data_IF_961082380116
#
_entry.id   IF_961082380116
#
_cell.length_a   1.000
_cell.length_b   1.000
_cell.length_c   1.000
_cell.angle_alpha   90.00
_cell.angle_beta   90.00
_cell.angle_gamma   90.00
#
_symmetry.space_group_name_H-M   'P 1'
#
loop_
_entity.id
_entity.type
_entity.pdbx_description
1 polymer ?
#
# COMPACT_ATOMS: atom_id res chain seq x y z
N UNK A 1 -21.78 -14.95 -10.08
CA UNK A 1 -20.57 -14.52 -10.44
C UNK A 1 -20.07 -14.66 -9.27
N UNK A 2 -18.59 -14.72 -9.13
CA UNK A 2 -17.61 -14.75 -8.11
C UNK A 2 -17.51 -13.13 -8.25
N UNK A 3 -17.69 -11.99 -6.94
CA UNK A 3 -17.52 -10.84 -6.62
C UNK A 3 -15.81 -11.43 -5.95
N UNK A 4 -14.91 -10.46 -6.93
CA UNK A 4 -13.63 -10.90 -6.20
C UNK A 4 -13.59 -9.79 -5.20
N UNK A 5 -13.20 -10.64 -3.99
CA UNK A 5 -12.65 -9.98 -2.72
C UNK A 5 -11.33 -9.00 -3.58
N UNK A 6 -10.89 -7.42 -2.88
CA UNK A 6 -9.96 -6.89 -3.11
C UNK A 6 -8.58 -7.53 -3.11
N UNK A 7 -8.79 -8.46 -1.72
CA UNK A 7 -7.13 -8.97 -1.39
C UNK A 7 -6.62 -10.07 -2.09
N UNK A 8 -5.31 -10.08 -2.10
CA UNK A 8 -4.68 -11.10 -3.12
C UNK A 8 -4.90 -12.57 -2.32
N UNK A 9 -4.98 -13.68 -3.20
CA UNK A 9 -5.49 -15.38 -2.76
C UNK A 9 -3.84 -15.55 -1.94
N UNK A 10 -3.17 -15.10 -2.59
CA UNK A 10 -1.91 -15.30 -1.55
C UNK A 10 -1.83 -14.85 -0.09
N UNK A 11 -2.50 -13.78 0.28
CA UNK A 11 -2.61 -13.30 1.36
C UNK A 11 -3.49 -14.30 2.41
N UNK A 12 -4.59 -14.54 1.79
CA UNK A 12 -5.62 -15.72 2.31
C UNK A 12 -4.81 -16.87 2.31
N UNK A 13 -4.58 -17.23 1.56
CA UNK A 13 -3.68 -18.46 2.01
C UNK A 13 -1.97 -18.63 2.68
N UNK A 14 -1.66 -17.78 3.03
CA UNK A 14 -0.47 -17.67 3.87
C UNK A 14 -1.38 -17.28 5.41
N UNK A 15 -2.20 -16.79 5.57
CA UNK A 15 -3.18 -17.08 6.80
C UNK A 15 -3.50 -18.29 7.05
N UNK A 16 -3.84 -18.99 6.45
CA UNK A 16 -4.47 -20.54 6.18
C UNK A 16 -3.34 -21.35 6.53
N UNK A 17 -1.97 -20.77 6.27
CA UNK A 17 -0.93 -22.01 6.31
C UNK A 17 -0.55 -21.74 7.60
N UNK A 18 -0.72 -20.33 8.31
CA UNK A 18 -0.65 -20.19 9.70
C UNK A 18 -1.45 -20.95 10.69
N UNK A 19 -2.39 -21.51 10.53
CA UNK A 19 -3.63 -21.60 11.05
C UNK A 19 -4.27 -21.04 11.12
N UNK A 20 -4.72 -19.94 10.87
CA UNK A 20 -6.20 -18.99 11.11
C UNK A 20 -7.04 -19.59 10.08
N UNK A 21 -8.53 -19.47 11.09
CA UNK A 21 -9.63 -19.01 10.22
C UNK A 21 -10.02 -18.42 9.62
N UNK A 22 -9.97 -17.76 8.41
CA UNK A 22 -9.82 -16.63 7.74
C UNK A 22 -11.65 -16.96 6.99
N UNK A 23 -12.09 -15.58 6.96
CA UNK A 23 -13.23 -15.24 7.08
C UNK A 23 -13.19 -14.04 5.53
N UNK A 24 -14.09 -14.50 4.26
CA UNK A 24 -13.66 -13.75 3.49
C UNK A 24 -15.29 -12.68 3.26
N UNK A 25 -14.99 -11.71 4.04
CA UNK A 25 -16.20 -10.43 3.60
C UNK A 25 -16.68 -9.88 2.61
N UNK A 26 -17.82 -9.59 1.89
CA UNK A 26 -17.60 -8.51 0.67
C UNK A 26 -17.10 -7.30 1.18
N UNK A 27 -16.61 -6.54 0.02
CA UNK A 27 -16.04 -5.34 0.05
C UNK A 27 -16.71 -3.68 -0.63
N UNK A 28 -17.84 -4.22 -1.23
CA UNK A 28 -18.93 -3.72 -2.26
C UNK A 28 -20.63 -3.07 -0.98
N UNK A 29 -19.96 -3.29 0.14
CA UNK A 29 -20.88 -2.79 1.47
C UNK A 29 -20.60 -1.81 2.21
N UNK A 30 -21.40 -1.04 2.83
CA UNK A 30 -20.88 -0.13 3.64
C UNK A 30 -20.59 -0.78 5.15
N UNK A 31 -19.53 0.09 6.14
CA UNK A 31 -19.10 -0.28 7.48
C UNK A 31 -20.05 -1.05 8.03
N UNK A 32 -21.32 -0.51 8.12
CA UNK A 32 -22.29 -0.31 8.89
C UNK A 32 -23.12 -1.83 8.91
N UNK A 33 -22.95 -2.58 7.20
CA UNK A 33 -23.81 -3.99 6.99
C UNK A 33 -22.84 -4.73 7.99
N UNK A 34 -24.05 -5.76 8.11
CA UNK A 34 -23.48 -6.88 9.08
C UNK A 34 -22.95 -7.49 8.10
N UNK A 35 -22.88 -7.68 7.10
CA UNK A 35 -22.01 -8.58 6.45
C UNK A 35 -20.68 -8.05 5.87
N UNK A 36 -20.00 -7.08 6.18
CA UNK A 36 -18.98 -6.02 6.36
C UNK A 36 -17.92 -6.39 6.99
N UNK A 37 -16.68 -6.86 6.83
CA UNK A 37 -15.62 -7.26 7.56
C UNK A 37 -15.64 -6.41 9.01
N UNK A 38 -15.89 -4.95 8.92
CA UNK A 38 -15.98 -4.26 10.44
C UNK A 38 -16.58 -4.64 11.07
N UNK A 39 -18.19 -4.85 10.32
CA UNK A 39 -19.62 -5.77 11.67
C UNK A 39 -19.24 -7.41 12.09
N UNK A 40 -18.33 -8.14 10.97
CA UNK A 40 -18.35 -9.08 11.67
C UNK A 40 -16.83 -9.48 12.35
N UNK A 41 -15.89 -8.57 12.65
CA UNK A 41 -14.97 -8.20 13.52
C UNK A 41 -15.42 -7.89 14.76
N UNK A 42 -16.35 -6.97 14.66
CA UNK A 42 -16.63 -6.76 15.99
C UNK A 42 -17.74 -7.53 16.41
N UNK A 43 -18.53 -8.90 15.82
CA UNK A 43 -19.50 -9.32 16.42
C UNK A 43 -18.58 -10.74 16.94
N UNK A 44 -17.31 -10.81 16.41
CA UNK A 44 -16.47 -11.61 17.04
C UNK A 44 -15.78 -11.33 18.03
N UNK A 45 -15.68 -10.19 18.23
CA UNK A 45 -15.06 -9.84 19.30
C UNK A 45 -15.52 -9.73 20.27
N UNK A 46 -17.38 -10.14 20.50
CA UNK A 46 -18.09 -10.63 21.45
C UNK A 46 -17.85 -11.68 22.34
N UNK A 47 -17.27 -12.74 21.16
CA UNK A 47 -17.12 -14.42 22.15
C UNK A 47 -16.49 -14.43 22.82
N UNK A 48 -16.08 -15.22 23.88
CA UNK A 48 -15.82 -15.32 25.15
C UNK A 48 -14.13 -15.73 24.79
N UNK A 49 -13.30 -15.02 25.15
CA UNK A 49 -11.63 -15.32 24.92
C UNK A 49 -11.02 -14.54 23.55
N UNK A 50 -12.06 -13.83 23.18
CA UNK A 50 -11.50 -13.20 22.02
C UNK A 50 -11.64 -11.66 21.96
N UNK A 51 -10.38 -11.10 21.19
CA UNK A 51 -9.97 -9.74 21.42
C UNK A 51 -10.01 -9.02 19.69
N UNK A 52 -10.20 -7.76 19.90
CA UNK A 52 -10.75 -7.18 18.40
C UNK A 52 -9.29 -6.40 18.59
N UNK A 53 -8.43 -6.66 16.98
CA UNK A 53 -7.07 -5.68 17.18
C UNK A 53 -7.46 -4.65 17.06
N UNK A 54 -8.47 -4.27 16.35
CA UNK A 54 -8.65 -2.68 15.54
C UNK A 54 -7.87 -1.81 14.84
N UNK A 55 -6.89 -2.54 14.05
CA UNK A 55 -5.59 -1.56 13.71
C UNK A 55 -5.52 -0.21 12.99
N UNK A 56 -7.52 0.19 13.15
CA UNK A 56 -7.47 2.01 12.30
C UNK A 56 -7.84 2.48 13.64
N UNK A 57 -8.47 1.69 14.75
CA UNK A 57 -8.73 2.81 15.79
C UNK A 57 -7.35 2.47 17.17
N UNK A 58 -7.12 1.28 17.31
CA UNK A 58 -5.92 1.07 18.14
C UNK A 58 -4.97 1.73 17.94
N UNK A 59 -4.90 2.57 19.69
CA UNK A 59 -3.19 3.30 19.41
C UNK A 59 -2.32 2.98 19.45
N UNK A 60 -1.84 1.68 19.51
CA UNK A 60 -1.04 1.00 20.25
C UNK A 60 -0.11 0.53 18.34
N UNK A 61 -1.17 0.91 17.21
CA UNK A 61 -0.47 0.65 15.65
C UNK A 61 0.74 2.07 15.44
N UNK A 62 -0.15 2.97 16.15
CA UNK A 62 0.60 4.84 16.16
C UNK A 62 1.63 4.50 16.81
N UNK A 63 1.45 3.87 18.12
CA UNK A 63 2.43 3.86 19.35
C UNK A 63 3.48 3.10 19.02
N UNK A 64 3.63 1.70 18.44
CA UNK A 64 4.76 0.82 17.43
C UNK A 64 5.72 1.80 16.51
N UNK A 65 5.41 2.45 15.87
CA UNK A 65 5.84 3.15 14.74
C UNK A 65 6.52 4.00 15.43
N UNK A 66 5.78 4.99 16.44
CA UNK A 66 6.78 6.28 16.82
C UNK A 66 7.33 5.63 17.84
N UNK A 67 8.09 4.39 18.65
CA UNK A 67 8.71 3.78 19.64
C UNK A 67 9.90 2.98 18.89
N UNK A 68 9.48 2.33 17.54
CA UNK A 68 10.31 1.16 17.13
C UNK A 68 10.61 2.06 15.72
N UNK A 69 9.60 1.81 14.43
CA UNK A 69 10.29 2.35 12.95
C UNK A 69 10.72 3.46 13.36
N UNK A 70 10.08 4.70 13.44
CA UNK A 70 10.82 6.15 13.74
C UNK A 70 12.14 5.89 14.31
N UNK A 71 12.51 5.24 15.23
CA UNK A 71 13.99 5.68 16.15
C UNK A 71 14.67 4.59 15.02
N UNK A 72 14.48 3.29 14.04
CA UNK A 72 15.28 2.62 13.63
C UNK A 72 15.61 3.51 12.25
N UNK A 73 14.29 3.82 11.19
CA UNK A 73 14.85 4.76 10.17
C UNK A 73 16.00 6.11 10.48
N UNK A 74 15.91 6.69 11.78
CA UNK A 74 16.65 7.56 12.02
C UNK A 74 18.01 7.24 12.68
N UNK A 75 18.14 6.17 13.22
CA UNK A 75 19.23 5.81 13.66
C UNK A 75 20.19 5.31 12.01
N UNK A 76 19.09 4.13 11.29
CA UNK A 76 19.94 3.72 10.13
C UNK A 76 20.41 5.06 9.02
N UNK A 77 19.65 6.37 9.20
CA UNK A 77 20.18 7.44 7.94
C UNK A 77 20.72 8.31 9.04
N UNK A 78 21.13 8.34 9.98
CA UNK A 78 21.60 9.15 11.16
C UNK A 78 21.01 10.17 10.85
N UNK A 79 19.88 10.36 10.24
CA UNK A 79 18.84 11.71 10.13
C UNK A 79 18.96 12.67 9.15
N UNK A 80 19.99 11.70 7.78
CA UNK A 80 20.36 12.42 6.52
C UNK A 80 19.79 12.52 5.77
N UNK A 81 18.48 13.26 5.64
CA UNK A 81 17.28 12.73 4.68
C UNK A 81 16.58 13.93 4.89
N UNK A 82 15.56 14.67 4.17
CA UNK A 82 14.88 16.23 4.35
C UNK A 82 13.59 15.95 4.18
N UNK A 83 13.44 14.50 3.44
CA UNK A 83 11.88 14.12 3.15
C UNK A 83 11.40 12.68 3.04
N UNK A 84 10.69 12.04 3.90
CA UNK A 84 9.70 11.14 4.32
C UNK A 84 8.86 11.22 3.64
N UNK A 85 8.62 10.04 2.73
CA UNK A 85 7.22 9.62 1.63
C UNK A 85 7.04 8.00 2.08
N UNK A 86 5.36 8.11 2.42
CA UNK A 86 5.06 6.63 2.88
C UNK A 86 3.27 6.66 2.11
N UNK A 87 3.30 5.78 1.97
CA UNK A 87 1.28 5.44 1.25
C UNK A 87 0.60 5.05 2.97
N UNK A 88 -0.61 5.42 2.83
CA UNK A 88 -1.43 5.94 3.90
C UNK A 88 -2.81 5.25 3.59
N UNK A 89 -2.92 4.33 4.52
CA UNK A 89 -4.03 3.23 4.83
C UNK A 89 -4.12 3.35 6.29
N UNK A 90 -4.17 2.94 7.16
CA UNK A 90 -4.64 3.18 8.73
C UNK A 90 -3.78 4.16 9.40
N UNK A 91 -2.82 5.03 8.81
CA UNK A 91 -2.46 5.81 9.23
C UNK A 91 -1.65 5.49 10.11
N UNK A 92 -1.39 4.32 10.86
CA UNK A 92 -0.11 3.97 11.66
C UNK A 92 1.13 4.33 11.40
N UNK A 93 1.73 3.74 10.71
CA UNK A 93 3.05 3.65 10.35
C UNK A 93 3.14 5.93 9.73
N UNK A 94 2.83 6.26 8.98
CA UNK A 94 2.97 7.76 8.50
C UNK A 94 3.45 8.58 9.90
N UNK A 95 2.04 7.87 11.00
CA UNK A 95 1.56 9.70 11.83
C UNK A 95 3.09 8.78 13.29
N UNK A 96 3.11 7.47 13.21
CA UNK A 96 4.10 7.05 14.23
C UNK A 96 5.14 7.85 14.15
N UNK A 97 5.95 6.97 12.70
CA UNK A 97 7.13 7.77 12.33
C UNK A 97 7.34 9.54 12.34
N UNK A 98 6.51 9.90 11.18
CA UNK A 98 6.54 11.57 11.28
C UNK A 98 6.35 12.19 12.58
N UNK A 99 5.32 11.60 13.35
CA UNK A 99 5.83 12.20 14.76
C UNK A 99 7.10 12.38 15.30
N UNK A 100 7.78 10.86 15.15
CA UNK A 100 8.88 11.19 16.16
C UNK A 100 9.97 11.61 15.20
N UNK A 101 9.98 11.62 13.88
CA UNK A 101 10.99 12.61 12.71
C UNK A 101 10.72 13.85 13.01
N UNK A 102 9.57 14.46 13.19
CA UNK A 102 9.64 15.65 13.44
C UNK A 102 10.05 16.31 14.72
N UNK A 103 9.93 15.57 16.19
CA UNK A 103 10.47 15.79 17.23
C UNK A 103 12.17 15.65 16.92
N UNK A 104 12.85 14.89 16.34
CA UNK A 104 14.22 14.87 16.05
C UNK A 104 14.58 15.44 15.06
N UNK A 105 13.86 16.10 13.64
CA UNK A 105 14.44 16.91 12.74
C UNK A 105 13.62 17.84 12.34
N UNK A 106 13.58 19.16 12.73
CA UNK A 106 12.69 20.32 12.82
C UNK A 106 12.65 20.74 10.85
N UNK A 107 13.12 20.56 10.40
CA UNK A 107 12.94 20.31 9.08
C UNK A 107 12.65 19.58 8.02
N UNK A 108 12.38 18.44 8.35
CA UNK A 108 11.62 16.86 7.73
C UNK A 108 10.33 17.61 7.42
N UNK A 109 10.16 16.84 6.14
CA UNK A 109 8.95 17.12 5.49
C UNK A 109 8.13 15.41 5.39
N UNK A 110 6.65 15.39 5.47
CA UNK A 110 6.15 14.56 5.74
C UNK A 110 5.16 14.63 4.84
N UNK A 111 5.27 13.13 3.48
CA UNK A 111 4.47 13.16 2.15
C UNK A 111 3.64 12.17 2.63
N UNK A 112 2.39 12.58 2.72
CA UNK A 112 1.60 10.78 2.49
C UNK A 112 1.05 11.00 1.25
N UNK A 113 1.26 9.66 0.60
CA UNK A 113 0.93 9.13 -0.48
C UNK A 113 -0.90 8.62 -0.20
N UNK A 114 -1.38 8.92 -1.20
CA UNK A 114 -3.13 8.47 -1.20
C UNK A 114 -3.08 8.12 -2.62
N UNK A 115 -4.80 7.25 -2.47
CA UNK A 115 -4.78 6.71 -3.66
C UNK A 115 -6.27 7.53 -4.73
N UNK A 116 -6.26 7.03 -5.78
CA UNK A 116 -7.22 7.83 -6.55
C UNK A 116 -8.41 6.86 -6.37
N UNK A 117 -9.85 7.51 -5.67
CA UNK A 117 -11.06 7.05 -5.12
C UNK A 117 -11.01 6.93 -3.22
N UNK A 118 -9.87 7.19 -3.19
CA UNK A 118 -9.81 7.53 -1.54
C UNK A 118 -9.93 9.18 -1.02
N UNK A 119 -10.76 8.87 0.31
CA UNK A 119 -10.81 10.48 0.70
C UNK A 119 -9.71 10.72 2.06
N UNK A 120 -8.78 10.42 1.84
CA UNK A 120 -7.50 11.01 2.92
C UNK A 120 -6.80 12.36 2.34
N UNK A 121 -6.52 12.16 0.99
CA UNK A 121 -5.92 13.69 0.55
C UNK A 121 -7.07 14.59 0.76
N UNK A 122 -8.06 14.69 0.34
CA UNK A 122 -9.55 15.63 0.37
C UNK A 122 -9.82 16.15 1.91
N UNK A 123 -9.84 15.24 2.42
CA UNK A 123 -10.17 15.56 4.14
C UNK A 123 -8.90 16.43 4.46
N UNK A 124 -7.83 15.68 4.14
CA UNK A 124 -5.90 16.85 4.83
C UNK A 124 -6.58 18.24 4.56
N UNK A 125 -6.97 18.44 2.93
CA UNK A 125 -6.65 19.96 2.43
C UNK A 125 -8.32 20.61 2.24
N UNK A 126 -9.11 19.81 2.82
CA UNK A 126 -10.36 20.64 3.09
C UNK A 126 -11.07 20.78 4.90
N UNK A 127 -10.65 19.72 5.21
CA UNK A 127 -11.36 19.18 6.49
C UNK A 127 -12.70 18.38 6.35
N UNK A 128 -13.38 18.32 4.84
CA UNK A 128 -14.24 17.70 4.19
C UNK A 128 -14.28 16.54 4.18
N UNK A 129 -15.34 15.44 4.27
CA UNK A 129 -15.56 14.22 3.65
C UNK A 129 -15.80 14.22 2.07
N UNK A 130 -15.04 13.52 1.72
CA UNK A 130 -15.34 13.34 0.10
C UNK A 130 -15.97 12.08 0.13
N UNK A 131 -15.89 12.01 -1.76
CA UNK A 131 -16.71 10.86 -2.07
C UNK A 131 -15.68 9.55 -1.81
N UNK A 132 -15.82 8.73 -1.85
CA UNK A 132 -14.79 7.44 -1.76
C UNK A 132 -15.54 6.65 -3.19
N UNK A 133 -14.77 6.32 -4.23
CA UNK A 133 -14.55 5.43 -5.56
C UNK A 133 -13.85 4.16 -5.16
N UNK A 134 -14.07 3.26 -5.98
CA UNK A 134 -13.64 1.75 -6.18
C UNK A 134 -11.96 1.95 -6.63
N UNK A 135 -11.07 1.28 -6.06
CA UNK A 135 -10.05 0.88 -6.74
C UNK A 135 -9.05 -0.35 -6.52
N UNK A 136 -8.28 -0.38 -7.37
CA UNK A 136 -7.56 -2.32 -7.00
C UNK A 136 -6.49 -1.91 -6.61
N UNK A 137 -5.62 -0.54 -5.64
CA UNK A 137 -4.44 -0.85 -4.58
C UNK A 137 -4.92 -0.87 -3.64
N UNK A 138 -3.90 -2.32 -3.08
CA UNK A 138 -4.07 -2.57 -1.48
C UNK A 138 -3.38 -2.22 -0.87
N UNK A 139 -3.46 -2.00 0.42
CA UNK A 139 -2.69 -1.28 1.52
C UNK A 139 -2.84 0.13 1.90
N UNK A 140 -3.08 1.40 0.60
CA UNK A 140 -3.38 2.28 0.49
C UNK A 140 -4.84 2.89 0.58
N UNK A 141 -5.34 3.92 0.80
CA UNK A 141 -6.29 4.80 0.81
C UNK A 141 -7.40 4.44 1.48
N UNK A 142 -8.66 5.00 1.96
CA UNK A 142 -9.90 4.54 2.72
C UNK A 142 -10.42 5.57 2.11
N UNK A 143 -11.94 5.10 2.65
CA UNK A 143 -13.07 5.29 2.50
C UNK A 143 -13.86 6.22 4.04
N UNK A 144 -13.15 6.15 4.80
CA UNK A 144 -13.14 6.57 6.26
C UNK A 144 -11.89 7.67 6.61
N UNK A 145 -11.55 8.30 7.92
CA UNK A 145 -11.34 8.91 8.60
C UNK A 145 -10.46 7.91 9.94
N UNK A 146 -9.51 7.00 9.83
CA UNK A 146 -8.82 6.00 10.65
C UNK A 146 -8.31 6.84 11.67
N UNK A 147 -8.71 6.65 12.92
CA UNK A 147 -7.90 7.26 14.13
C UNK A 147 -6.45 7.18 14.17
N UNK A 148 -5.93 6.75 13.46
CA UNK A 148 -4.46 6.58 13.64
C UNK A 148 -4.21 7.78 12.98
N UNK A 149 -4.73 7.84 11.45
CA UNK A 149 -4.10 9.19 11.17
C UNK A 149 -3.94 10.42 11.48
N UNK A 150 -3.08 10.71 12.27
CA UNK A 150 -2.92 12.16 12.40
C UNK A 150 -2.55 13.06 11.30
N UNK A 151 -3.99 13.89 10.88
CA UNK A 151 -3.25 14.89 9.92
C UNK A 151 -2.52 15.77 9.96
N UNK A 152 -2.33 16.37 11.55
CA UNK A 152 -1.13 17.54 11.83
C UNK A 152 -0.13 17.11 11.24
N UNK A 153 0.11 16.22 11.47
CA UNK A 153 1.97 15.25 11.23
C UNK A 153 2.56 14.97 9.77
N UNK A 154 1.36 15.01 8.68
CA UNK A 154 1.72 15.21 7.04
C UNK A 154 1.22 16.78 7.07
N UNK A 155 2.71 16.96 5.98
CA UNK A 155 3.08 18.49 5.48
C UNK A 155 1.87 18.25 4.11
N UNK A 156 2.26 17.19 3.61
CA UNK A 156 1.10 17.18 2.38
C UNK A 156 0.37 15.71 2.32
N UNK A 157 -0.44 15.90 0.99
CA UNK A 157 -0.75 14.26 0.50
C UNK A 157 -0.71 14.52 -0.97
N UNK A 158 0.10 13.71 -1.85
CA UNK A 158 0.04 12.79 -2.98
C UNK A 158 -0.90 12.09 -3.72
N UNK A 159 -1.38 12.08 -4.49
CA UNK A 159 -2.34 11.34 -4.69
C UNK A 159 -1.75 10.71 -5.77
N UNK A 160 -1.89 9.35 -6.45
CA UNK A 160 -1.89 8.11 -7.41
C UNK A 160 -2.55 7.58 -7.62
N UNK A 161 -2.89 7.38 -9.00
CA UNK A 161 -3.67 6.15 -9.87
C UNK A 161 -2.94 4.69 -9.40
N UNK A 162 -4.27 3.37 -9.92
CA UNK A 162 -4.12 2.40 -9.46
C UNK A 162 -2.64 1.79 -10.59
N UNK A 163 -2.97 2.31 -12.17
CA UNK A 163 -1.98 1.79 -13.01
C UNK A 163 -0.69 2.34 -12.82
N UNK A 164 -0.06 3.59 -12.96
CA UNK A 164 0.98 4.34 -12.57
C UNK A 164 1.71 3.46 -11.61
N UNK A 165 0.62 3.07 -10.39
CA UNK A 165 1.43 2.37 -9.11
C UNK A 165 2.05 1.06 -9.84
N UNK A 166 1.09 0.31 -10.20
CA UNK A 166 1.20 -1.17 -10.87
C UNK A 166 2.53 -0.79 -11.81
N UNK A 167 2.70 0.29 -12.49
CA UNK A 167 4.31 -0.09 -13.36
C UNK A 167 5.24 0.09 -12.68
N UNK A 168 4.70 1.32 -11.86
CA UNK A 168 6.33 1.55 -11.20
C UNK A 168 6.80 0.30 -10.43
N UNK A 169 5.82 0.17 -9.60
CA UNK A 169 5.97 -1.68 -8.97
C UNK A 169 6.82 -2.49 -9.86
N UNK A 170 6.06 -3.16 -10.62
CA UNK A 170 6.83 -3.98 -12.22
C UNK A 170 8.40 -3.26 -12.42
N UNK A 171 8.52 -2.08 -12.65
CA UNK A 171 9.92 -1.77 -12.88
C UNK A 171 10.43 -1.83 -12.27
N UNK A 172 10.25 -1.72 -10.67
CA UNK A 172 10.86 -1.37 -9.48
C UNK A 172 11.17 -2.75 -9.50
N UNK A 173 11.05 -4.36 -9.75
CA UNK A 173 11.38 -5.41 -9.73
C UNK A 173 12.54 -5.29 -10.95
N UNK A 174 12.06 -4.81 -12.02
CA UNK A 174 13.05 -5.20 -13.42
C UNK A 174 14.17 -4.78 -13.18
N UNK A 175 13.95 -3.19 -12.98
CA UNK A 175 15.52 -2.30 -12.96
C UNK A 175 15.99 -2.45 -11.89
N UNK A 176 15.67 -2.63 -10.71
CA UNK A 176 16.76 -2.61 -9.39
C UNK A 176 16.38 -3.52 -8.28
N UNK A 177 15.47 -4.98 -8.74
CA UNK A 177 15.42 -6.02 -8.41
C UNK A 177 14.88 -5.48 -6.61
N UNK A 178 14.01 -5.10 -6.46
CA UNK A 178 13.26 -4.69 -5.44
C UNK A 178 11.63 -5.31 -5.65
N UNK A 179 12.04 -6.53 -5.40
CA UNK A 179 10.41 -6.82 -5.28
C UNK A 179 9.15 -6.78 -3.80
N UNK A 180 8.73 -6.13 -4.22
CA UNK A 180 7.68 -5.19 -3.63
C UNK A 180 6.29 -5.42 -3.57
N UNK A 181 5.22 -4.58 -2.66
CA UNK A 181 3.67 -4.53 -3.43
C UNK A 181 3.16 -2.67 -4.14
N UNK A 182 1.79 -2.97 -4.26
CA UNK A 182 1.68 -1.88 -5.41
C UNK A 182 1.36 -0.69 -4.21
N UNK A 183 1.43 -0.43 -3.55
CA UNK A 183 1.41 0.51 -2.32
C UNK A 183 2.89 0.71 -2.09
N UNK A 184 4.06 0.14 -2.53
CA UNK A 184 5.58 0.77 -2.71
C UNK A 184 5.81 1.42 -4.30
N UNK A 185 5.41 1.17 -5.27
CA UNK A 185 4.96 1.55 -6.70
C UNK A 185 4.93 2.80 -6.38
N UNK A 186 2.88 2.98 -5.66
CA UNK A 186 2.52 4.20 -5.62
C UNK A 186 3.69 5.06 -4.74
N UNK A 187 4.05 4.84 -3.65
CA UNK A 187 5.17 5.48 -2.76
C UNK A 187 6.21 6.19 -4.12
N UNK A 188 6.82 5.33 -4.80
CA UNK A 188 7.95 5.61 -5.71
C UNK A 188 7.28 6.61 -6.52
N UNK A 189 5.85 6.71 -7.30
CA UNK A 189 5.71 7.47 -7.93
C UNK A 189 5.32 8.77 -7.57
N UNK A 190 4.89 8.92 -6.57
CA UNK A 190 4.45 10.24 -5.85
C UNK A 190 5.94 10.85 -5.38
N UNK A 191 6.93 10.12 -4.82
CA UNK A 191 8.14 10.87 -4.65
C UNK A 191 9.17 11.69 -5.61
N UNK A 192 8.74 10.80 -7.11
CA UNK A 192 9.28 10.81 -8.56
C UNK A 192 8.19 12.73 -9.18
N UNK A 193 7.34 13.05 -8.70
CA UNK A 193 6.53 13.97 -8.57
C UNK A 193 7.08 14.71 -7.66
N UNK A 194 7.03 14.84 -6.60
CA UNK A 194 7.48 15.65 -5.95
C UNK A 194 8.64 16.17 -5.96
N UNK A 195 9.88 15.31 -6.21
CA UNK A 195 11.26 15.15 -6.36
C UNK A 195 10.99 16.16 -7.83
N UNK A 196 10.49 16.35 -9.06
CA UNK A 196 10.75 17.02 -10.28
C UNK A 196 9.87 18.55 -10.30
N UNK A 197 9.33 18.66 -8.82
CA UNK A 197 8.99 20.15 -8.29
C UNK A 197 9.83 20.77 -7.63
N UNK A 198 10.92 20.39 -7.34
CA UNK A 198 12.02 20.62 -6.08
C UNK A 198 12.83 21.61 -7.48
N UNK A 199 12.98 23.06 -6.20
CA UNK A 199 14.12 24.10 -6.99
C UNK A 199 15.58 23.53 -6.44
N UNK A 200 15.75 22.70 -6.00
CA UNK A 200 17.04 21.99 -4.79
C UNK A 200 16.88 21.06 -4.69
N UNK A 201 18.33 20.31 -5.03
CA UNK A 201 18.57 18.42 -4.43
C UNK A 201 17.67 18.33 -2.49
N UNK A 202 16.79 16.71 -2.78
CA UNK A 202 16.48 16.42 -1.21
C UNK A 202 16.79 14.95 -1.39
N UNK A 203 17.04 14.86 -0.31
CA UNK A 203 17.44 13.51 -0.06
C UNK A 203 15.77 12.79 0.54
N UNK A 204 15.70 11.96 -0.73
CA UNK A 204 14.20 11.55 -0.10
C UNK A 204 14.30 10.51 0.16
N UNK A 205 13.47 10.26 1.75
CA UNK A 205 13.42 8.95 1.85
C UNK A 205 11.82 8.02 1.50
N UNK A 206 11.77 6.64 1.22
CA UNK A 206 10.47 6.26 0.84
C UNK A 206 10.39 4.99 1.16
N UNK A 207 9.48 5.21 2.24
CA UNK A 207 9.11 3.42 2.77
C UNK A 207 8.32 2.50 1.99
N UNK A 208 8.51 1.23 2.13
CA UNK A 208 8.17 0.06 1.07
C UNK A 208 7.76 -0.76 1.76
N UNK A 209 7.02 -0.58 1.81
CA UNK A 209 5.87 -1.69 3.04
C UNK A 209 6.03 -2.83 3.17
N UNK A 210 5.52 -3.61 2.02
CA UNK A 210 5.40 -5.00 1.78
C UNK A 210 6.02 -5.80 0.18
N UNK A 211 6.39 -7.42 0.78
CA UNK A 211 6.70 -8.11 -0.38
C UNK A 211 6.08 -8.43 -1.41
N UNK A 212 6.50 -8.06 -2.84
CA UNK A 212 5.41 -8.31 -3.67
C UNK A 212 5.08 -10.16 -4.03
N UNK A 213 5.61 -11.30 -3.51
CA UNK A 213 5.36 -12.14 -3.68
C UNK A 213 3.50 -12.17 -2.96
N UNK A 214 3.29 -11.30 -2.33
CA UNK A 214 1.66 -11.34 -1.73
C UNK A 214 0.78 -10.86 -3.39
N UNK A 215 1.54 -10.47 -4.41
CA UNK A 215 0.71 -10.14 -5.73
C UNK A 215 1.25 -10.61 -6.79
N UNK A 216 2.16 -11.98 -6.52
CA UNK A 216 2.26 -12.76 -7.61
C UNK A 216 1.01 -12.98 -8.99
N UNK A 217 -0.14 -13.22 -8.23
CA UNK A 217 -1.65 -13.95 -8.93
C UNK A 217 -2.07 -12.03 -9.56
N UNK A 218 -1.42 -11.25 -9.51
CA UNK A 218 -2.46 -10.06 -9.71
C UNK A 218 -1.19 -9.01 -9.91
N UNK A 219 -0.42 -7.95 -9.31
CA UNK A 219 0.06 -7.11 -10.17
C UNK A 219 1.71 -7.30 -11.33
N UNK A 220 1.80 -9.13 -10.79
CA UNK A 220 2.94 -9.93 -11.59
C UNK A 220 2.04 -10.66 -12.92
N UNK A 221 1.22 -11.10 -12.40
CA UNK A 221 1.10 -11.49 -13.43
C UNK A 221 0.06 -10.63 -14.81
N UNK A 222 0.52 -10.99 -16.12
CA UNK A 222 0.13 -10.27 -16.88
C UNK A 222 -1.46 -10.72 -17.56
N UNK A 223 -1.51 -11.72 -17.45
CA UNK A 223 -3.09 -12.02 -17.70
C UNK A 223 -4.39 -11.35 -16.96
N UNK A 224 -3.66 -11.23 -15.51
CA UNK A 224 -4.64 -10.24 -14.67
C UNK A 224 -4.32 -8.91 -14.81
N UNK A 225 -3.49 -7.97 -15.28
CA UNK A 225 -3.46 -6.80 -15.76
C UNK A 225 -4.02 -6.32 -16.64
N UNK A 226 -4.36 -7.73 -17.75
CA UNK A 226 -4.60 -7.26 -18.92
C UNK A 226 -6.21 -7.23 -18.45
N UNK A 227 -6.92 -8.60 -18.04
CA UNK A 227 -8.24 -8.60 -17.79
C UNK A 227 -8.83 -7.47 -17.02
N UNK A 228 -8.15 -6.68 -16.13
CA UNK A 228 -8.17 -5.45 -15.52
C UNK A 228 -8.39 -4.16 -16.77
N UNK A 229 -7.50 -4.01 -17.43
CA UNK A 229 -7.79 -3.13 -18.49
C UNK A 229 -6.40 -2.19 -18.79
N UNK A 230 -5.26 -2.89 -17.20
CA UNK A 230 -4.19 -2.12 -17.59
C UNK A 230 -3.57 -2.50 -18.52
N UNK A 231 -2.09 -1.49 -18.85
CA UNK A 231 -1.55 -1.65 -19.82
C UNK A 231 0.11 -2.12 -19.38
N UNK A 232 0.55 -3.15 -20.06
CA UNK A 232 1.70 -4.03 -19.30
C UNK A 232 2.39 -3.78 -20.59
N UNK A 233 3.75 -3.30 -20.75
CA UNK A 233 5.30 -3.68 -21.47
C UNK A 233 5.21 -4.77 -22.08
N UNK A 234 4.57 -5.40 -23.45
CA UNK A 234 4.75 -6.75 -23.69
C UNK A 234 5.68 -6.49 -25.24
N UNK A 235 7.31 -6.27 -23.78
CA UNK A 235 8.12 -6.68 -25.08
C UNK A 235 8.23 -8.48 -24.59
N UNK A 236 7.56 -8.74 -26.04
CA UNK A 236 8.33 -10.19 -26.14
C UNK A 236 9.53 -10.13 -26.47
N UNK A 237 10.61 -10.06 -25.45
CA UNK A 237 11.97 -10.79 -25.63
C UNK A 237 11.81 -11.67 -27.30
N UNK A 238 13.12 -11.00 -27.92
CA UNK A 238 13.80 -11.92 -29.06
C UNK A 238 14.19 -13.04 -28.46
N UNK A 239 14.52 -12.87 -26.76
CA UNK A 239 15.25 -14.45 -26.15
C UNK A 239 13.77 -15.35 -25.73
N UNK A 240 12.66 -14.59 -25.96
CA UNK A 240 11.64 -15.61 -25.33
C UNK A 240 11.10 -16.44 -26.88
N UNK A 241 11.59 -16.01 -28.50
CA UNK A 241 11.56 -16.64 -29.21
C UNK A 241 12.59 -17.85 -29.48
N UNK A 242 13.53 -17.46 -29.09
CA UNK A 242 14.64 -18.44 -29.31
C UNK A 242 14.14 -19.62 -28.43
N UNK A 243 14.25 -18.97 -27.35
CA UNK A 243 13.81 -20.11 -26.62
C UNK A 243 12.76 -21.54 -26.52
N UNK A 244 11.39 -20.65 -27.04
CA UNK A 244 10.51 -21.48 -27.69
C UNK A 244 11.29 -22.46 -28.49
N UNK A 245 11.85 -21.80 -29.46
CA UNK A 245 12.55 -22.76 -30.46
C UNK A 245 13.50 -23.68 -30.38
N UNK A 246 14.23 -23.44 -29.17
CA UNK A 246 14.70 -24.55 -28.70
C UNK A 246 14.01 -25.18 -27.53
N UNK A 247 12.97 -24.98 -27.13
CA UNK A 247 12.18 -26.20 -26.35
C UNK A 247 11.39 -26.86 -27.05
N UNK A 248 10.60 -26.40 -28.32
CA UNK A 248 10.10 -26.91 -29.15
C UNK A 248 8.54 -26.85 -28.67
N UNK A 249 7.98 -27.79 -29.01
CA UNK A 249 6.15 -28.16 -29.34
C UNK A 249 5.91 -28.96 -27.77
N UNK A 250 7.24 -29.68 -27.49
CA UNK A 250 7.39 -30.09 -25.76
C UNK A 250 7.17 -29.38 -24.83
N UNK A 251 7.78 -28.12 -24.67
CA UNK A 251 8.67 -27.15 -23.55
C UNK A 251 7.24 -26.43 -23.79
N UNK A 252 7.21 -25.77 -22.40
CA UNK A 252 5.96 -24.15 -22.26
C UNK A 252 7.66 -23.47 -21.47
N UNK A 253 6.92 -22.35 -22.08
CA UNK A 253 8.08 -20.88 -21.16
C UNK A 253 6.42 -20.29 -20.15
N UNK A 254 7.06 -20.63 -19.02
CA UNK A 254 6.26 -20.19 -17.84
C UNK A 254 6.52 -19.17 -17.10
#
# INVERSE_FOLDING_TARGET
>A
KRQHDKQSQEKIDALRAYGAKVIVCPTNVTPEDPRSYYSVAASLAKLPNSYFVNQYDNEFNRQCHYEQTGPEIYEQTKGEFDTFVAPVGTGGTISGVGKFLKEKMSHIKIIGVDCEGSILKEFHETGKMGEAHSYALEGIGEDFIPKNVQMKVIDQFLMVGDEESFHFTRKLLKEECVFTGGSAGAAVMAAIRYAEKLDKPERILILLHDHGSKYAGKIFNDQWMIEKGYKIDINQDELDHKILEIIGENGKLV
#
